data_IF_872516211579
#
_entry.id   IF_872516211579
#
_cell.length_a   1.000
_cell.length_b   1.000
_cell.length_c   1.000
_cell.angle_alpha   90.00
_cell.angle_beta   90.00
_cell.angle_gamma   90.00
#
_symmetry.space_group_name_H-M   'P 1'
#
loop_
_entity.id
_entity.type
_entity.pdbx_description
1 polymer ?
#
# COMPACT_ATOMS: atom_id res chain seq x y z
N UNK A 1 5.23 42.99 8.52
CA UNK A 1 5.94 42.57 7.73
C UNK A 1 7.24 42.28 8.28
N UNK A 2 7.56 40.92 7.33
CA UNK A 2 8.67 39.78 7.18
C UNK A 2 9.34 39.29 9.25
N UNK A 3 9.03 37.82 9.60
CA UNK A 3 9.80 37.37 11.06
C UNK A 3 10.06 36.68 9.96
N UNK A 4 11.48 36.03 9.88
CA UNK A 4 12.53 35.44 9.19
C UNK A 4 11.85 33.90 9.05
N UNK A 5 12.59 33.00 7.92
CA UNK A 5 12.62 31.98 7.84
C UNK A 5 14.06 31.46 8.29
N UNK A 6 13.71 30.14 8.90
CA UNK A 6 14.60 29.64 9.66
C UNK A 6 15.07 28.32 8.63
N UNK A 7 15.98 27.87 7.67
CA UNK A 7 15.65 26.78 7.15
C UNK A 7 16.83 25.61 8.32
N UNK A 8 16.28 24.35 7.52
CA UNK A 8 16.89 23.28 7.85
C UNK A 8 17.38 22.58 9.45
N UNK A 9 15.99 22.64 10.22
CA UNK A 9 16.32 21.09 11.21
C UNK A 9 16.22 20.30 10.62
N UNK A 10 17.05 19.78 9.73
CA UNK A 10 17.47 18.73 9.67
C UNK A 10 17.43 17.38 10.76
N UNK A 11 17.24 16.90 11.31
CA UNK A 11 17.33 15.93 12.69
C UNK A 11 17.97 14.49 11.74
N UNK A 12 18.84 13.80 12.21
CA UNK A 12 19.20 13.02 11.79
C UNK A 12 18.50 11.59 11.49
N UNK A 13 17.34 11.89 12.44
CA UNK A 13 16.15 10.82 12.53
C UNK A 13 15.38 10.95 11.14
N UNK A 14 14.79 11.92 10.81
CA UNK A 14 14.06 12.51 9.65
C UNK A 14 15.10 12.15 8.52
N UNK A 15 16.43 12.14 8.24
CA UNK A 15 16.78 11.58 7.31
C UNK A 15 17.00 9.96 7.34
N UNK A 16 16.84 9.15 8.12
CA UNK A 16 16.66 8.06 8.13
C UNK A 16 15.22 7.88 7.89
N UNK A 17 14.16 8.48 8.15
CA UNK A 17 13.10 8.00 7.62
C UNK A 17 12.84 8.16 6.14
N UNK A 18 13.59 9.36 5.81
CA UNK A 18 13.47 9.38 4.51
C UNK A 18 14.19 8.65 3.71
N UNK A 19 15.41 7.96 4.00
CA UNK A 19 16.21 6.76 3.46
C UNK A 19 14.98 4.93 3.73
N UNK A 20 14.64 5.19 4.75
CA UNK A 20 13.13 4.34 4.66
C UNK A 20 12.34 4.75 3.78
N UNK A 21 11.99 5.37 3.30
CA UNK A 21 10.83 5.91 2.55
C UNK A 21 11.23 5.95 0.96
N UNK A 22 12.72 6.26 0.72
CA UNK A 22 13.33 6.63 -0.56
C UNK A 22 13.87 4.88 -0.90
N UNK A 23 13.99 3.41 -0.20
CA UNK A 23 14.21 2.37 -0.38
C UNK A 23 13.28 1.16 -1.31
N UNK A 24 11.49 2.61 -1.22
CA UNK A 24 10.58 2.06 -1.56
C UNK A 24 10.48 2.06 -3.14
N UNK A 25 11.51 2.54 -3.76
CA UNK A 25 11.53 2.16 -5.38
C UNK A 25 12.58 1.57 -6.16
N UNK A 26 12.34 0.37 -6.18
CA UNK A 26 13.39 -0.84 -6.77
C UNK A 26 12.44 -1.99 -7.69
N UNK A 27 12.30 -0.84 -8.79
CA UNK A 27 12.03 -1.86 -10.10
C UNK A 27 12.30 -2.66 -9.69
N UNK A 28 10.91 -4.11 -9.96
CA UNK A 28 10.77 -5.47 -10.67
C UNK A 28 9.59 -5.80 -10.96
N UNK A 29 9.06 -4.82 -11.83
CA UNK A 29 8.03 -5.26 -11.94
C UNK A 29 7.66 -6.32 -13.16
N UNK A 30 7.93 -7.54 -12.55
CA UNK A 30 7.27 -9.43 -13.12
C UNK A 30 6.01 -9.09 -13.00
N UNK A 31 4.88 -7.84 -14.01
CA UNK A 31 3.30 -8.25 -13.57
C UNK A 31 3.01 -6.90 -14.09
N UNK A 32 2.01 -6.93 -14.69
CA UNK A 32 0.84 -5.92 -15.22
C UNK A 32 0.13 -5.23 -14.62
N UNK A 33 0.67 -4.77 -13.10
CA UNK A 33 0.18 -4.54 -11.75
C UNK A 33 0.04 -2.87 -12.15
N UNK A 34 -0.87 -2.22 -11.61
CA UNK A 34 -0.70 -1.11 -11.96
C UNK A 34 0.34 -0.69 -10.48
N UNK A 35 0.60 1.01 -10.60
CA UNK A 35 1.03 1.62 -9.46
C UNK A 35 0.82 0.87 -7.91
N UNK A 36 1.89 0.33 -7.77
CA UNK A 36 1.30 -0.19 -5.98
C UNK A 36 2.03 0.82 -4.76
N UNK A 37 2.26 2.10 -5.16
CA UNK A 37 2.71 2.97 -3.96
C UNK A 37 1.42 3.08 -3.20
N UNK A 38 2.52 2.94 -2.24
CA UNK A 38 1.33 2.98 -0.94
C UNK A 38 -0.17 3.93 -0.43
N UNK A 39 -0.14 4.77 -0.52
CA UNK A 39 -0.48 6.22 -1.22
C UNK A 39 -2.01 5.71 -1.79
N UNK A 40 -1.95 4.83 -2.81
CA UNK A 40 -2.99 5.25 -4.06
C UNK A 40 -3.97 3.88 -3.14
N UNK A 41 -3.73 2.79 -2.65
CA UNK A 41 -4.04 1.74 -2.14
C UNK A 41 -4.65 1.84 -0.69
N UNK A 42 -5.80 0.78 -0.23
CA UNK A 42 -6.52 0.99 0.93
C UNK A 42 -5.73 0.32 1.94
N UNK A 43 -6.03 -0.02 3.09
CA UNK A 43 -4.96 -0.18 3.79
C UNK A 43 -4.76 -1.86 4.34
N UNK A 44 -5.76 -2.63 4.06
CA UNK A 44 -6.11 -4.01 3.25
C UNK A 44 -5.53 -4.25 2.22
N UNK A 45 -5.12 -3.50 0.96
CA UNK A 45 -4.38 -3.89 -0.12
C UNK A 45 -2.39 -3.55 0.18
N UNK A 46 -2.57 -2.61 1.27
CA UNK A 46 -1.02 -1.83 1.49
C UNK A 46 -0.59 -3.04 1.93
N UNK A 47 -1.37 -4.07 2.97
CA UNK A 47 -0.98 -5.37 3.68
C UNK A 47 -0.51 -6.55 2.86
N UNK A 48 -0.91 -6.61 1.68
CA UNK A 48 -0.88 -7.55 0.86
C UNK A 48 0.33 -6.88 0.01
N UNK A 49 0.59 -5.85 -0.37
CA UNK A 49 1.62 -5.35 -0.84
C UNK A 49 3.16 -5.28 0.01
N UNK A 50 2.80 -5.05 1.18
CA UNK A 50 4.02 -5.69 2.28
C UNK A 50 4.33 -6.65 1.82
N UNK A 51 3.53 -7.98 2.07
CA UNK A 51 3.89 -9.25 2.10
C UNK A 51 4.50 -9.51 0.78
N UNK A 52 4.06 -9.10 -0.49
CA UNK A 52 4.66 -9.28 -1.76
C UNK A 52 6.43 -9.08 -1.37
N UNK A 53 6.50 -7.88 -0.48
CA UNK A 53 7.43 -6.84 -0.80
C UNK A 53 8.67 -7.68 0.03
N UNK A 54 8.18 -7.87 1.16
CA UNK A 54 9.11 -8.92 1.76
C UNK A 54 9.37 -10.03 1.44
N UNK A 55 8.24 -10.92 0.67
CA UNK A 55 8.56 -12.04 -0.50
C UNK A 55 9.50 -11.68 -1.13
N UNK A 56 9.41 -10.95 -2.20
CA UNK A 56 10.28 -10.05 -2.92
C UNK A 56 12.08 -10.36 -2.40
N UNK A 57 12.03 -9.42 -1.27
CA UNK A 57 13.21 -8.91 -0.52
C UNK A 57 13.82 -10.16 -0.25
N UNK A 58 13.57 -11.25 0.63
CA UNK A 58 13.49 -12.71 1.08
C UNK A 58 14.16 -13.71 -0.24
N UNK A 59 13.20 -13.42 -1.01
CA UNK A 59 13.97 -14.59 -2.49
C UNK A 59 14.09 -13.81 -3.39
N UNK A 60 15.21 -12.86 -3.27
CA UNK A 60 15.52 -12.25 -4.27
C UNK A 60 15.84 -12.53 -5.79
N UNK A 61 16.77 -13.90 -5.95
CA UNK A 61 16.95 -15.23 -6.92
C UNK A 61 15.51 -15.81 -7.20
N UNK A 62 14.69 -15.91 -6.21
CA UNK A 62 13.56 -16.67 -6.69
C UNK A 62 12.32 -16.11 -7.45
N UNK A 63 12.72 -14.58 -7.86
CA UNK A 63 11.60 -14.17 -8.81
C UNK A 63 11.49 -14.77 -10.17
N UNK A 64 12.11 -15.00 -10.70
CA UNK A 64 12.32 -15.63 -11.83
C UNK A 64 11.83 -16.58 -12.12
N UNK A 65 11.48 -17.78 -10.55
CA UNK A 65 10.78 -18.93 -10.56
C UNK A 65 9.45 -19.12 -10.28
N UNK A 66 9.07 -17.88 -9.97
CA UNK A 66 7.33 -17.53 -9.23
C UNK A 66 7.69 -17.65 -8.08
N UNK A 67 8.63 -17.24 -6.70
CA UNK A 67 8.58 -17.85 -5.64
C UNK A 67 7.61 -17.04 -5.16
N UNK A 68 7.10 -16.05 -5.60
CA UNK A 68 5.93 -14.85 -4.89
C UNK A 68 5.11 -14.96 -5.54
N UNK A 69 4.45 -15.70 -6.56
CA UNK A 69 3.40 -15.75 -7.22
C UNK A 69 2.37 -15.63 -6.33
N UNK A 70 2.31 -16.61 -5.28
CA UNK A 70 0.92 -16.60 -4.37
C UNK A 70 0.37 -14.79 -3.86
N UNK A 71 1.95 -14.29 -3.48
CA UNK A 71 1.22 -12.94 -3.21
C UNK A 71 1.02 -11.92 -4.21
N UNK A 72 2.30 -11.99 -5.40
CA UNK A 72 1.39 -11.20 -6.32
C UNK A 72 -0.37 -11.46 -7.31
N UNK A 73 -0.55 -12.68 -6.71
CA UNK A 73 -2.03 -12.75 -7.28
C UNK A 73 -2.86 -12.03 -6.32
N UNK A 74 -2.25 -12.02 -5.05
CA UNK A 74 -3.43 -11.75 -3.80
C UNK A 74 -3.30 -9.99 -4.29
N UNK A 75 -2.64 -9.81 -4.15
CA UNK A 75 -2.53 -8.24 -4.55
C UNK A 75 -2.92 -7.97 -6.09
N UNK A 76 -3.37 -8.62 -6.67
CA UNK A 76 -3.95 -8.29 -8.06
C UNK A 76 -5.22 -8.29 -7.61
N UNK A 77 -5.50 -9.50 -7.12
CA UNK A 77 -6.93 -9.77 -6.55
C UNK A 77 -7.57 -8.39 -5.88
N UNK A 78 -6.65 -8.37 -4.85
CA UNK A 78 -7.01 -7.02 -3.87
C UNK A 78 -7.40 -5.67 -4.50
N UNK A 79 -6.12 -5.54 -5.31
CA UNK A 79 -6.39 -3.90 -6.24
C UNK A 79 -7.45 -3.85 -6.64
N UNK A 80 -7.81 -4.85 -7.97
CA UNK A 80 -8.59 -5.18 -9.00
C UNK A 80 -9.97 -4.91 -7.83
N UNK A 81 -10.29 -5.40 -7.01
CA UNK A 81 -11.55 -5.92 -5.37
C UNK A 81 -11.67 -3.82 -5.32
N UNK A 82 -10.59 -3.36 -4.92
CA UNK A 82 -10.31 -2.11 -4.22
C UNK A 82 -10.51 -0.83 -5.60
N UNK A 83 -10.33 -1.46 -6.78
CA UNK A 83 -11.05 -0.37 -8.15
C UNK A 83 -12.53 -0.90 -8.36
N UNK A 84 -12.84 -1.72 -8.53
CA UNK A 84 -14.51 -2.23 -8.16
C UNK A 84 -15.13 -1.12 -7.33
N UNK A 85 -15.08 -1.44 -6.27
CA UNK A 85 -15.45 -0.63 -5.04
C UNK A 85 -15.36 0.77 -5.19
N UNK A 86 -14.25 1.49 -5.72
CA UNK A 86 -13.93 2.58 -5.80
C UNK A 86 -14.69 3.10 -6.92
N UNK A 87 -15.27 2.29 -8.09
CA UNK A 87 -16.04 2.82 -9.23
C UNK A 87 -17.30 2.54 -8.56
N UNK A 88 -17.73 1.73 -7.84
CA UNK A 88 -19.35 1.99 -7.30
C UNK A 88 -19.15 2.43 -6.39
N UNK A 89 -18.49 3.38 -5.86
CA UNK A 89 -18.57 4.59 -4.57
C UNK A 89 -18.66 5.89 -5.56
N UNK A 90 -17.42 5.75 -6.31
CA UNK A 90 -17.07 7.46 -6.75
C UNK A 90 -18.82 8.31 -6.91
N UNK A 91 -19.49 9.54 -6.30
CA UNK A 91 -20.31 9.90 -6.80
C UNK A 91 -19.87 10.92 -8.32
N UNK A 92 -21.20 10.57 -9.35
CA UNK A 92 -20.67 11.33 -10.73
C UNK A 92 -20.36 12.59 -10.53
N UNK A 93 -20.96 13.41 -9.75
CA UNK A 93 -20.81 15.23 -9.64
C UNK A 93 -20.66 15.56 -8.31
N UNK A 94 -20.18 15.05 -7.72
CA UNK A 94 -19.59 15.79 -6.35
C UNK A 94 -18.07 15.77 -6.57
N UNK A 95 -17.64 16.83 -5.61
CA UNK A 95 -16.12 16.67 -5.28
C UNK A 95 -15.87 15.47 -4.38
N UNK A 96 -14.66 14.81 -4.60
CA UNK A 96 -14.24 13.35 -4.25
C UNK A 96 -13.52 13.86 -2.63
N UNK A 97 -15.04 13.90 -1.63
CA UNK A 97 -14.44 14.46 -0.49
C UNK A 97 -14.15 13.06 0.50
N UNK A 98 -14.64 12.15 0.31
CA UNK A 98 -14.06 10.69 0.53
C UNK A 98 -12.81 10.28 0.70
N UNK A 99 -11.96 10.34 1.40
CA UNK A 99 -10.52 9.38 1.66
C UNK A 99 -10.70 7.98 1.53
N UNK A 100 -11.27 7.15 0.68
CA UNK A 100 -11.68 5.54 0.88
C UNK A 100 -10.31 4.88 1.33
N UNK A 101 -10.08 5.18 2.77
CA UNK A 101 -8.80 4.17 3.31
C UNK A 101 -8.92 2.71 3.32
N UNK A 102 -9.77 2.51 3.89
CA UNK A 102 -10.28 0.95 4.16
C UNK A 102 -11.64 0.31 2.97
N UNK A 103 -10.80 -0.58 2.47
CA UNK A 103 -11.76 -1.42 1.34
C UNK A 103 -12.97 -2.31 2.58
N UNK A 104 -14.02 -2.59 2.64
CA UNK A 104 -15.30 -2.84 3.10
C UNK A 104 -14.78 -4.68 2.78
N UNK A 105 -15.03 -5.60 3.87
CA UNK A 105 -15.19 -6.68 4.03
C UNK A 105 -15.93 -7.48 3.01
N UNK A 106 -17.04 -6.65 2.17
CA UNK A 106 -17.62 -7.16 1.61
C UNK A 106 -16.98 -7.55 -0.32
N UNK A 107 -15.67 -6.61 -0.34
CA UNK A 107 -14.99 -6.83 -1.48
C UNK A 107 -13.62 -7.73 -0.91
N UNK A 108 -13.75 -8.16 0.26
CA UNK A 108 -12.35 -8.84 0.30
C UNK A 108 -11.80 -10.17 -0.23
N UNK A 109 -11.59 -10.23 -1.05
CA UNK A 109 -10.99 -11.10 -1.61
C UNK A 109 -10.47 -12.78 -0.47
N UNK A 110 -10.35 -14.16 -0.43
CA UNK A 110 -10.11 -15.25 -0.05
C UNK A 110 -9.28 -15.05 0.71
N UNK A 111 -8.14 -14.58 0.58
CA UNK A 111 -7.17 -14.44 1.03
C UNK A 111 -6.64 -12.96 2.11
N UNK A 112 -7.70 -12.00 2.33
CA UNK A 112 -7.94 -10.76 2.89
C UNK A 112 -8.88 -11.74 3.89
N UNK A 113 -9.65 -12.88 3.63
CA UNK A 113 -10.88 -12.82 4.80
C UNK A 113 -10.29 -14.00 5.78
N UNK A 114 -9.30 -15.09 5.43
CA UNK A 114 -8.25 -15.78 5.45
C UNK A 114 -7.79 -15.04 6.92
N UNK A 115 -6.48 -14.20 6.28
CA UNK A 115 -5.74 -13.03 6.95
C UNK A 115 -6.28 -12.36 8.13
N UNK A 116 -7.64 -12.00 7.63
CA UNK A 116 -8.74 -11.41 8.96
C UNK A 116 -9.14 -12.57 9.94
N UNK A 117 -9.23 -13.94 9.37
CA UNK A 117 -9.93 -14.86 10.65
C UNK A 117 -8.54 -15.10 11.29
N UNK A 118 -7.21 -14.96 10.90
CA UNK A 118 -5.97 -15.67 11.57
C UNK A 118 -5.91 -14.70 12.27
N UNK A 119 -6.16 -13.13 12.26
CA UNK A 119 -5.67 -12.13 12.95
C UNK A 119 -4.62 -11.67 12.57
N UNK A 120 -4.22 -11.55 11.20
CA UNK A 120 -2.80 -11.33 10.91
C UNK A 120 -3.10 -9.98 10.24
N UNK A 121 -4.33 -9.51 9.87
CA UNK A 121 -4.20 -7.92 8.97
C UNK A 121 -4.71 -6.76 9.92
N UNK A 122 -3.55 -6.36 10.01
CA UNK A 122 -2.83 -4.88 10.65
C UNK A 122 -3.77 -3.66 9.56
N UNK A 123 -4.96 -4.03 9.61
CA UNK A 123 -5.96 -2.96 8.73
C UNK A 123 -5.88 -1.80 9.98
N UNK A 124 -5.53 -1.95 11.34
CA UNK A 124 -5.93 -0.60 11.81
C UNK A 124 -4.60 0.35 12.37
N UNK A 125 -3.22 0.26 11.89
CA UNK A 125 -2.66 0.85 12.57
C UNK A 125 -2.01 1.53 10.92
N UNK A 126 -2.58 2.26 10.19
CA UNK A 126 -1.95 3.61 9.39
C UNK A 126 -2.82 4.07 9.57
N UNK A 127 -2.53 5.14 11.12
CA UNK A 127 -3.04 6.40 10.93
C UNK A 127 -2.01 6.89 10.57
N UNK A 128 -2.34 8.01 9.13
CA UNK A 128 -1.32 8.63 8.54
C UNK A 128 -0.97 9.83 9.73
N UNK A 129 0.17 10.10 9.79
CA UNK A 129 0.90 11.11 10.14
C UNK A 129 0.15 12.60 9.54
N UNK A 130 -0.40 12.91 10.67
CA UNK A 130 -1.35 14.30 10.22
C UNK A 130 0.11 15.39 10.22
N UNK A 131 -0.11 15.87 9.22
CA UNK A 131 0.59 17.15 9.04
C UNK A 131 0.11 18.24 9.32
#
# INVERSE_FOLDING_TARGET
MHADLSPHLHTVECNFLIELLYRCQHDNAFGMHADLSPHLHTVECNFLIELLYRCQHDNAFGKMFGACNYWDEAVWQCTKQERIWRRNNNPQYTKRVIELQHLPESYYTPVLRKLKEEGQLRAEKIAGCRI
#
